data_IF_167276486001
#
_entry.id   IF_167276486001
#
_cell.length_a   1.000
_cell.length_b   1.000
_cell.length_c   1.000
_cell.angle_alpha   90.00
_cell.angle_beta   90.00
_cell.angle_gamma   90.00
#
_symmetry.space_group_name_H-M   'P 1'
#
loop_
_entity.id
_entity.type
_entity.pdbx_description
1 polymer ?
#
# COMPACT_ATOMS: atom_id res chain seq x y z
N UNK A 1 -9.23 -4.75 6.48
CA UNK A 1 -8.99 -3.46 6.14
C UNK A 1 -10.30 -1.68 6.91
N UNK A 2 -11.34 -1.80 5.99
CA UNK A 2 -12.58 -1.60 6.34
C UNK A 2 -12.88 -1.69 7.28
N UNK A 3 -13.38 -2.93 8.02
CA UNK A 3 -13.53 -3.15 9.62
C UNK A 3 -12.87 -3.01 10.46
N UNK A 4 -11.40 -3.13 9.99
CA UNK A 4 -10.54 -2.76 11.47
C UNK A 4 -10.29 -1.49 11.39
N UNK A 5 -10.44 -0.72 10.51
CA UNK A 5 -10.19 1.22 10.45
C UNK A 5 -10.76 1.64 11.61
N UNK A 6 -12.78 1.08 11.31
CA UNK A 6 -13.98 1.59 11.80
C UNK A 6 -13.54 1.11 13.45
N UNK A 7 -13.16 -0.25 13.64
CA UNK A 7 -13.60 -1.56 15.23
C UNK A 7 -11.90 -0.76 15.64
N UNK A 8 -10.85 -0.21 15.07
CA UNK A 8 -9.99 0.28 15.97
C UNK A 8 -9.91 1.79 15.77
N UNK A 9 -10.85 2.04 15.41
CA UNK A 9 -10.45 4.20 15.21
C UNK A 9 -9.19 4.89 14.64
N UNK A 10 -8.62 3.82 13.44
CA UNK A 10 -7.44 3.97 13.38
C UNK A 10 -7.75 4.98 12.18
N UNK A 11 -7.09 6.42 12.85
CA UNK A 11 -7.23 7.08 11.76
C UNK A 11 -6.61 7.37 10.54
N UNK A 12 -5.29 6.85 10.19
CA UNK A 12 -4.35 6.20 9.37
C UNK A 12 -5.12 4.99 8.00
N UNK A 13 -5.90 4.35 8.76
CA UNK A 13 -6.22 3.30 7.80
C UNK A 13 -6.99 4.50 7.15
N UNK A 14 -7.96 4.98 7.78
CA UNK A 14 -9.14 5.33 7.01
C UNK A 14 -8.80 6.74 6.21
N UNK A 15 -7.54 7.21 6.41
CA UNK A 15 -7.30 8.08 5.49
C UNK A 15 -6.43 7.52 3.90
N UNK A 16 -5.54 6.49 4.21
CA UNK A 16 -5.30 5.65 2.81
C UNK A 16 -6.31 5.14 2.45
N UNK A 17 -7.46 4.38 2.96
CA UNK A 17 -8.62 4.30 2.30
C UNK A 17 -9.43 5.29 1.29
N UNK A 18 -9.50 6.72 2.07
CA UNK A 18 -10.15 7.74 1.24
C UNK A 18 -8.71 7.85 -0.08
N UNK A 19 -7.74 7.93 0.18
CA UNK A 19 -6.89 8.32 -0.63
C UNK A 19 -6.58 7.19 -1.86
N UNK A 20 -6.72 5.94 -1.27
CA UNK A 20 -7.09 4.36 -2.33
C UNK A 20 -8.15 4.63 -3.36
N UNK A 21 -9.43 5.49 -3.02
CA UNK A 21 -10.59 5.37 -4.00
C UNK A 21 -10.13 6.36 -4.45
N UNK A 22 -10.22 7.64 -4.37
CA UNK A 22 -9.44 8.60 -4.89
C UNK A 22 -8.63 8.02 -6.80
N UNK A 23 -7.58 6.82 -5.98
CA UNK A 23 -6.75 6.45 -6.87
C UNK A 23 -7.25 5.71 -7.99
N UNK A 24 -8.35 4.75 -7.20
CA UNK A 24 -9.47 3.97 -7.71
C UNK A 24 -10.39 4.93 -9.02
N UNK A 25 -11.06 5.88 -8.45
CA UNK A 25 -12.08 7.11 -9.36
C UNK A 25 -10.85 7.64 -10.65
N UNK A 26 -9.46 7.84 -10.17
CA UNK A 26 -8.81 8.13 -11.88
C UNK A 26 -8.38 7.24 -12.86
N UNK A 27 -8.17 6.25 -12.05
CA UNK A 27 -7.60 5.06 -13.13
C UNK A 27 -9.36 4.10 -13.86
N UNK A 28 -10.25 4.43 -13.11
CA UNK A 28 -11.52 4.17 -13.96
C UNK A 28 -11.66 5.46 -14.86
N UNK A 29 -11.37 6.71 -14.51
CA UNK A 29 -11.11 7.65 -15.67
C UNK A 29 -10.13 7.55 -17.09
N UNK A 30 -9.49 7.16 -16.35
CA UNK A 30 -8.44 6.59 -17.34
C UNK A 30 -8.48 5.37 -17.98
N UNK A 31 -9.55 4.42 -17.56
CA UNK A 31 -10.42 2.89 -18.48
C UNK A 31 -10.90 3.54 -19.73
N UNK A 32 -12.39 4.49 -19.76
CA UNK A 32 -12.84 5.06 -20.11
C UNK A 32 -12.01 5.66 -21.45
N UNK A 33 -10.71 6.08 -21.14
CA UNK A 33 -10.29 6.79 -22.33
C UNK A 33 -9.26 5.51 -23.13
N UNK A 34 -9.20 4.37 -22.78
CA UNK A 34 -8.49 3.10 -23.44
C UNK A 34 -9.74 2.97 -24.28
N UNK A 35 -11.08 2.48 -23.36
CA UNK A 35 -12.39 1.68 -23.69
C UNK A 35 -12.52 2.63 -25.31
N UNK A 36 -12.55 4.21 -24.92
CA UNK A 36 -12.90 4.78 -26.50
C UNK A 36 -11.71 4.85 -27.55
N UNK A 37 -10.61 4.66 -27.05
CA UNK A 37 -9.24 4.07 -28.17
C UNK A 37 -9.73 3.04 -29.12
N UNK A 38 -9.63 1.69 -28.29
CA UNK A 38 -9.72 0.54 -28.90
C UNK A 38 -11.37 0.68 -29.31
N UNK A 39 -12.37 1.05 -29.10
CA UNK A 39 -13.64 1.33 -29.71
C UNK A 39 -13.31 1.53 -30.70
N UNK A 40 -13.06 2.74 -31.12
CA UNK A 40 -12.48 3.41 -32.50
C UNK A 40 -11.84 2.69 -33.29
N UNK A 41 -10.64 1.83 -32.52
CA UNK A 41 -9.83 0.96 -33.95
C UNK A 41 -10.75 0.23 -34.27
N UNK A 42 -11.49 -0.86 -33.30
CA UNK A 42 -12.39 -2.04 -33.91
C UNK A 42 -13.51 -1.30 -35.17
N UNK A 43 -13.93 -0.06 -34.77
CA UNK A 43 -15.13 0.55 -35.87
C UNK A 43 -14.22 0.13 -37.03
N UNK A 44 -12.88 0.69 -37.18
CA UNK A 44 -12.56 0.63 -38.61
C UNK A 44 -12.71 -0.95 -39.03
N UNK A 45 -12.58 -1.80 -38.37
CA UNK A 45 -12.40 -3.23 -38.90
C UNK A 45 -13.97 -3.81 -39.33
N UNK A 46 -13.85 -5.01 -39.96
CA UNK A 46 -15.05 -5.97 -40.10
C UNK A 46 -15.94 -6.87 -39.38
N UNK A 47 -15.40 -6.73 -38.02
CA UNK A 47 -16.17 -7.54 -37.18
C UNK A 47 -16.85 -6.66 -36.25
N UNK A 48 -17.90 -7.67 -35.65
CA UNK A 48 -19.04 -7.27 -34.52
C UNK A 48 -18.38 -6.29 -32.91
N UNK A 49 -18.71 -5.31 -33.15
CA UNK A 49 -18.23 -4.48 -31.87
C UNK A 49 -19.46 -3.88 -30.94
N UNK A 50 -20.58 -4.79 -30.74
CA UNK A 50 -21.83 -4.60 -29.82
C UNK A 50 -21.45 -4.33 -29.05
N UNK A 51 -20.52 -5.36 -28.58
CA UNK A 51 -20.52 -5.99 -27.42
C UNK A 51 -19.76 -5.00 -26.72
N UNK A 52 -18.60 -4.72 -27.50
CA UNK A 52 -17.37 -3.47 -26.82
C UNK A 52 -18.09 -2.04 -26.64
N UNK A 53 -19.21 -1.95 -27.54
CA UNK A 53 -20.01 -0.43 -27.40
C UNK A 53 -21.00 -0.72 -25.88
N UNK A 54 -21.33 -1.82 -25.84
CA UNK A 54 -22.16 -1.60 -24.77
C UNK A 54 -20.52 -2.04 -23.50
N UNK A 55 -20.62 -2.64 -23.25
CA UNK A 55 -18.97 -2.59 -22.25
C UNK A 55 -18.76 -1.14 -21.84
N UNK A 56 -18.42 0.00 -23.32
CA UNK A 56 -17.87 0.97 -22.67
C UNK A 56 -19.02 1.66 -21.79
N UNK A 57 -20.11 1.70 -22.37
CA UNK A 57 -21.59 2.35 -21.45
C UNK A 57 -21.46 2.12 -19.76
N UNK A 58 -20.84 0.56 -19.55
CA UNK A 58 -21.01 0.15 -18.07
C UNK A 58 -19.83 0.88 -18.07
N UNK A 59 -18.64 0.87 -18.51
CA UNK A 59 -17.27 1.22 -17.94
C UNK A 59 -17.93 2.46 -17.40
N UNK A 60 -18.30 3.77 -18.38
CA UNK A 60 -19.12 4.83 -18.08
C UNK A 60 -19.43 5.29 -16.50
N UNK A 61 -20.74 4.12 -16.93
CA UNK A 61 -21.15 4.16 -15.87
C UNK A 61 -20.60 3.60 -14.19
N UNK A 62 -19.93 2.93 -14.17
CA UNK A 62 -19.01 2.55 -13.38
C UNK A 62 -17.74 3.16 -12.70
N UNK A 63 -17.27 4.32 -13.67
CA UNK A 63 -16.45 4.85 -13.38
C UNK A 63 -17.18 6.48 -12.25
N UNK A 64 -18.39 6.49 -12.98
CA UNK A 64 -19.25 7.60 -11.89
C UNK A 64 -19.37 7.14 -10.94
N UNK A 65 -19.84 6.19 -10.38
CA UNK A 65 -20.37 5.24 -9.26
C UNK A 65 -19.15 5.83 -8.35
N UNK A 66 -17.46 4.66 -8.98
CA UNK A 66 -16.40 4.97 -8.06
C UNK A 66 -16.03 7.06 -7.64
N UNK A 67 -16.42 7.44 -8.59
CA UNK A 67 -16.08 8.95 -8.43
C UNK A 67 -17.28 10.00 -7.33
N UNK A 68 -18.41 9.08 -7.79
CA UNK A 68 -19.19 9.73 -6.05
C UNK A 68 -18.86 8.59 -4.93
N UNK A 69 -18.70 7.27 -5.05
CA UNK A 69 -17.79 6.96 -3.74
C UNK A 69 -16.98 7.49 -3.07
N UNK A 70 -15.55 7.87 -4.58
CA UNK A 70 -14.53 8.46 -3.70
C UNK A 70 -14.57 9.72 -3.03
N UNK A 71 -15.44 10.56 -3.62
CA UNK A 71 -15.77 12.31 -2.81
C UNK A 71 -16.44 11.93 -1.49
N UNK A 72 -17.76 11.09 -1.51
CA UNK A 72 -18.13 10.60 -0.36
C UNK A 72 -17.28 9.90 0.70
N UNK A 73 -16.40 9.28 0.24
CA UNK A 73 -15.42 8.63 1.11
C UNK A 73 -14.42 9.59 1.57
N UNK A 74 -14.20 10.56 0.34
CA UNK A 74 -12.82 12.04 1.12
C UNK A 74 -13.75 12.73 2.13
N UNK A 75 -14.84 12.96 1.91
CA UNK A 75 -15.60 14.08 3.16
C UNK A 75 -15.68 13.41 4.22
N UNK A 76 -16.10 12.23 4.49
CA UNK A 76 -16.31 10.96 5.72
C UNK A 76 -15.02 10.61 6.37
N UNK A 77 -13.91 10.81 5.65
CA UNK A 77 -12.48 10.49 6.39
C UNK A 77 -11.57 11.72 6.77
N UNK A 78 -12.17 12.97 6.19
CA UNK A 78 -12.20 14.50 6.66
C UNK A 78 -12.76 14.44 7.92
N UNK A 79 -13.81 14.41 7.72
CA UNK A 79 -14.95 14.56 8.98
C UNK A 79 -13.95 13.77 10.58
N UNK A 80 -13.80 12.41 10.39
CA UNK A 80 -13.35 11.06 10.96
C UNK A 80 -12.26 11.59 11.79
N UNK A 81 -11.35 12.06 10.43
CA UNK A 81 -9.82 12.72 10.91
C UNK A 81 -9.56 13.57 12.03
N UNK A 82 -10.80 14.57 12.06
CA UNK A 82 -11.39 15.39 13.40
C UNK A 82 -11.71 15.08 14.48
N UNK A 83 -12.09 13.96 14.37
CA UNK A 83 -13.29 13.02 15.55
C UNK A 83 -11.87 12.20 16.28
N UNK A 84 -11.36 11.71 15.19
CA UNK A 84 -10.13 10.59 16.22
C UNK A 84 -8.79 11.25 16.32
N UNK A 85 -8.59 12.65 15.65
CA UNK A 85 -7.26 13.34 16.29
C UNK A 85 -7.31 13.24 18.23
N UNK A 86 -8.62 13.44 18.33
CA UNK A 86 -8.31 13.88 20.04
C UNK A 86 -8.73 12.70 20.75
N UNK A 87 -8.85 11.21 19.97
CA UNK A 87 -8.69 9.56 20.86
C UNK A 87 -7.17 9.44 20.72
N UNK A 88 -6.13 9.60 19.68
CA UNK A 88 -5.02 9.45 19.70
C UNK A 88 -4.34 10.23 20.37
N UNK A 89 -4.62 11.78 21.14
CA UNK A 89 -4.12 12.19 22.33
C UNK A 89 -4.52 11.73 23.60
N UNK A 90 -5.78 10.89 23.36
CA UNK A 90 -5.44 10.28 24.72
C UNK A 90 -4.96 9.23 24.95
N UNK A 91 -4.70 8.88 24.27
CA UNK A 91 -3.93 6.80 24.18
C UNK A 91 -2.92 7.32 24.05
N UNK A 92 -1.89 7.99 23.81
CA UNK A 92 -0.57 8.12 23.67
C UNK A 92 0.03 9.01 24.71
N UNK A 93 -0.53 10.06 25.22
CA UNK A 93 -0.22 10.78 26.01
C UNK A 93 0.52 12.13 25.41
N UNK A 94 0.98 13.26 26.31
CA UNK A 94 1.77 14.44 25.39
C UNK A 94 2.81 14.40 24.70
N UNK A 95 3.40 13.13 25.24
CA UNK A 95 4.83 13.09 24.13
C UNK A 95 4.16 13.02 22.21
N UNK A 96 4.98 14.19 21.94
CA UNK A 96 4.64 14.46 20.68
C UNK A 96 5.22 13.60 19.62
N UNK A 97 6.68 13.28 20.19
CA UNK A 97 7.81 12.49 19.67
C UNK A 97 6.97 11.29 19.49
N UNK A 98 6.85 10.44 20.55
CA UNK A 98 6.17 8.64 20.48
C UNK A 98 5.15 8.73 19.53
N UNK A 99 4.20 10.06 19.41
CA UNK A 99 3.04 9.97 18.54
C UNK A 99 3.58 9.99 17.66
N UNK A 100 4.59 11.16 17.03
CA UNK A 100 5.07 11.18 15.56
C UNK A 100 5.79 9.90 14.97
N UNK A 101 6.52 8.71 16.05
CA UNK A 101 7.00 7.46 15.41
C UNK A 101 6.57 6.44 15.29
N UNK A 102 5.11 6.66 16.31
CA UNK A 102 4.16 5.23 16.24
C UNK A 102 3.29 5.80 14.73
N UNK A 103 3.09 7.13 14.29
CA UNK A 103 2.20 7.43 13.36
C UNK A 103 2.67 7.01 12.05
N UNK A 104 4.19 7.38 11.98
CA UNK A 104 4.91 6.56 10.68
C UNK A 104 5.22 5.51 10.85
N UNK A 105 5.08 4.38 12.21
CA UNK A 105 4.71 3.56 11.73
C UNK A 105 3.82 2.94 10.69
N UNK A 106 2.50 3.24 11.56
CA UNK A 106 1.57 2.79 11.12
C UNK A 106 1.02 3.10 9.61
N UNK A 107 1.56 4.12 9.15
CA UNK A 107 1.73 4.54 7.53
C UNK A 107 2.58 3.51 7.06
N UNK A 108 3.74 3.25 7.56
CA UNK A 108 4.48 1.94 6.99
C UNK A 108 3.68 0.71 6.89
N UNK A 109 3.26 0.27 8.01
CA UNK A 109 2.14 -1.44 8.01
C UNK A 109 1.17 -0.39 7.10
N UNK A 110 0.56 0.04 6.83
CA UNK A 110 -0.53 0.62 6.23
C UNK A 110 0.13 0.73 4.49
N UNK A 111 1.20 1.37 3.78
CA UNK A 111 1.71 0.97 2.82
C UNK A 111 1.89 -0.52 2.51
N UNK A 112 2.39 -1.10 3.94
CA UNK A 112 2.67 -2.47 3.19
C UNK A 112 1.29 -3.31 2.63
N UNK A 113 0.18 -2.97 3.76
CA UNK A 113 -1.26 -3.67 3.08
C UNK A 113 -1.45 -3.23 1.83
N UNK A 114 -0.96 -2.46 1.46
CA UNK A 114 -1.59 -1.82 -0.22
C UNK A 114 -0.11 -2.29 -1.35
N UNK A 115 0.60 -2.42 -1.06
CA UNK A 115 1.29 -3.21 -1.47
C UNK A 115 1.64 -4.63 -1.59
N UNK A 116 0.56 -5.62 -0.68
CA UNK A 116 0.24 -6.78 -1.03
C UNK A 116 -0.87 -6.75 -2.20
N UNK A 117 -1.67 -5.84 -2.26
CA UNK A 117 -1.89 -5.88 -3.50
C UNK A 117 -1.91 -5.21 -4.77
N UNK A 118 -1.15 -4.33 -4.81
CA UNK A 118 -0.66 -3.58 -5.79
C UNK A 118 0.88 -4.13 -6.47
N UNK A 119 2.25 -4.55 -5.10
CA UNK A 119 2.86 -5.21 -5.73
C UNK A 119 2.84 -6.76 -6.42
N UNK A 120 2.06 -7.19 -5.87
CA UNK A 120 1.92 -8.84 -6.18
C UNK A 120 1.00 -8.32 -7.29
N UNK A 121 -0.14 -8.07 -7.60
CA UNK A 121 -1.42 -8.28 -8.52
C UNK A 121 -0.36 -7.53 -10.35
N UNK A 122 0.13 -6.07 -10.00
CA UNK A 122 1.45 -5.95 -11.18
C UNK A 122 2.06 -7.17 -11.33
N UNK A 123 3.32 -7.60 -10.40
CA UNK A 123 3.89 -9.00 -10.71
C UNK A 123 3.44 -10.08 -11.78
N UNK A 124 1.89 -10.37 -11.15
CA UNK A 124 1.25 -11.89 -11.23
C UNK A 124 0.93 -11.36 -12.52
N UNK A 125 0.05 -10.31 -12.98
CA UNK A 125 -0.39 -10.01 -14.43
C UNK A 125 0.77 -10.12 -15.82
N UNK A 126 1.83 -9.29 -15.07
CA UNK A 126 2.40 -9.39 -15.87
C UNK A 126 3.18 -10.67 -16.06
N UNK A 127 3.18 -11.34 -15.32
CA UNK A 127 4.04 -12.84 -15.34
C UNK A 127 3.35 -13.53 -16.29
N UNK A 128 1.59 -13.42 -15.75
CA UNK A 128 0.70 -14.02 -16.76
C UNK A 128 0.61 -13.40 -18.10
N UNK A 129 0.77 -12.05 -18.37
CA UNK A 129 0.57 -12.10 -19.98
C UNK A 129 1.93 -12.03 -20.90
N UNK A 130 3.12 -11.78 -20.32
CA UNK A 130 4.21 -12.74 -20.74
C UNK A 130 4.10 -13.76 -21.16
N UNK A 131 4.06 -14.86 -20.04
CA UNK A 131 3.77 -16.11 -20.64
C UNK A 131 2.88 -16.64 -21.94
N UNK A 132 1.78 -15.73 -21.62
CA UNK A 132 1.12 -15.84 -22.77
C UNK A 132 1.34 -15.37 -23.94
N UNK A 133 2.40 -14.62 -23.98
CA UNK A 133 2.82 -14.07 -25.24
C UNK A 133 4.09 -14.37 -25.97
N UNK A 134 4.57 -14.63 -25.17
CA UNK A 134 5.46 -15.69 -25.15
C UNK A 134 5.52 -17.26 -25.58
N UNK A 135 4.43 -17.39 -25.20
CA UNK A 135 4.14 -19.23 -25.38
C UNK A 135 4.93 -20.09 -23.44
N UNK A 136 4.10 -20.73 -23.31
CA UNK A 136 4.60 -21.32 -22.17
C UNK A 136 6.04 -21.99 -21.99
N UNK A 137 6.08 -22.94 -22.97
CA UNK A 137 7.29 -24.03 -23.37
C UNK A 137 8.34 -23.30 -23.94
N UNK A 138 8.60 -21.92 -24.76
CA UNK A 138 9.08 -20.95 -24.61
C UNK A 138 9.70 -20.18 -23.66
N UNK A 139 8.89 -19.52 -22.85
CA UNK A 139 8.62 -18.72 -21.50
C UNK A 139 9.43 -19.24 -20.23
N UNK A 140 9.33 -20.82 -19.97
CA UNK A 140 9.83 -21.54 -19.29
C UNK A 140 11.18 -21.72 -19.66
N UNK A 141 11.86 -22.13 -20.26
CA UNK A 141 13.16 -21.95 -20.70
C UNK A 141 13.76 -20.67 -20.46
N UNK A 142 13.23 -19.70 -21.05
CA UNK A 142 14.34 -18.24 -20.05
C UNK A 142 14.59 -18.10 -19.11
N UNK A 143 15.33 -17.35 -18.62
CA UNK A 143 16.03 -17.84 -17.37
C UNK A 143 15.34 -16.30 -16.84
N UNK A 144 14.81 -15.39 -17.62
CA UNK A 144 14.35 -13.62 -17.40
C UNK A 144 12.71 -14.25 -16.54
N UNK A 145 11.93 -15.34 -17.00
CA UNK A 145 10.87 -15.68 -16.68
C UNK A 145 11.01 -16.38 -15.16
N UNK A 146 11.86 -17.13 -15.24
CA UNK A 146 12.41 -17.73 -13.23
C UNK A 146 12.72 -16.70 -12.36
N UNK A 147 13.26 -15.41 -13.12
CA UNK A 147 13.35 -14.32 -12.14
C UNK A 147 12.31 -13.93 -11.75
N UNK A 148 11.30 -13.72 -12.52
CA UNK A 148 10.10 -12.60 -12.28
C UNK A 148 9.34 -13.25 -11.31
N UNK A 149 8.93 -14.89 -11.67
CA UNK A 149 8.85 -15.88 -11.07
C UNK A 149 8.81 -15.78 -9.54
N UNK A 150 10.47 -15.94 -9.49
CA UNK A 150 10.86 -15.97 -8.18
C UNK A 150 10.45 -14.58 -7.14
N UNK A 151 10.55 -13.83 -8.06
CA UNK A 151 10.33 -11.98 -7.60
C UNK A 151 8.75 -12.32 -7.23
N UNK A 152 8.12 -12.37 -7.61
CA UNK A 152 6.85 -12.74 -7.37
C UNK A 152 6.35 -13.66 -6.28
N UNK A 153 7.37 -14.65 -6.03
CA UNK A 153 6.54 -15.67 -4.90
C UNK A 153 7.38 -14.59 -3.49
N UNK A 154 8.68 -14.05 -3.86
CA UNK A 154 9.40 -13.61 -2.91
C UNK A 154 8.65 -12.20 -1.97
N UNK A 155 7.53 -11.56 -2.97
CA UNK A 155 7.10 -9.75 -2.84
C UNK A 155 6.18 -10.66 -1.31
N UNK A 156 5.39 -11.43 -1.08
CA UNK A 156 4.37 -11.72 -0.33
C UNK A 156 5.16 -12.13 1.73
N UNK A 157 6.25 -13.14 1.75
CA UNK A 157 7.03 -13.32 2.55
C UNK A 157 8.01 -12.19 2.70
N UNK A 158 8.40 -11.09 2.04
CA UNK A 158 9.24 -9.94 2.60
C UNK A 158 8.25 -8.95 3.20
N UNK A 159 7.26 -8.70 2.32
CA UNK A 159 5.96 -8.02 2.84
C UNK A 159 5.42 -8.23 4.43
N UNK A 160 5.55 -9.70 4.93
CA UNK A 160 5.11 -10.12 5.98
C UNK A 160 6.75 -9.91 6.93
N UNK A 161 7.91 -10.16 6.22
CA UNK A 161 9.17 -10.08 6.94
C UNK A 161 9.64 -8.38 7.73
N UNK A 162 9.20 -7.50 6.20
CA UNK A 162 9.35 -6.45 7.10
C UNK A 162 7.86 -6.01 8.02
N UNK A 163 6.92 -6.30 8.01
CA UNK A 163 6.01 -5.78 9.33
C UNK A 163 6.73 -6.51 10.66
N UNK A 164 7.46 -7.43 10.22
CA UNK A 164 7.88 -8.23 11.31
C UNK A 164 9.08 -7.45 12.03
N UNK A 165 9.84 -7.05 11.33
CA UNK A 165 11.55 -6.47 11.63
C UNK A 165 11.16 -5.30 11.95
N UNK A 166 10.10 -4.15 11.58
CA UNK A 166 9.35 -3.22 12.05
C UNK A 166 8.82 -3.20 13.72
N UNK A 167 8.53 -4.15 13.84
CA UNK A 167 7.47 -4.84 15.28
C UNK A 167 8.79 -4.89 16.18
N UNK A 168 9.74 -5.74 15.81
CA UNK A 168 11.21 -6.07 16.48
C UNK A 168 12.17 -5.08 16.97
N UNK A 169 11.57 -3.75 15.81
CA UNK A 169 12.90 -3.06 15.73
C UNK A 169 14.11 -3.57 15.23
N UNK A 170 14.29 -4.57 14.11
CA UNK A 170 15.37 -5.07 13.77
C UNK A 170 15.84 -4.60 12.78
N UNK A 171 16.80 -3.61 12.96
CA UNK A 171 18.05 -3.19 11.62
C UNK A 171 18.48 -3.87 10.93
N UNK A 172 18.58 -4.63 10.95
CA UNK A 172 19.27 -6.18 10.33
C UNK A 172 18.16 -5.94 8.75
N UNK A 173 17.47 -7.03 9.68
CA UNK A 173 16.00 -7.34 8.29
C UNK A 173 15.49 -6.13 7.90
N UNK A 174 15.01 -4.92 8.35
CA UNK A 174 14.95 -3.71 7.82
C UNK A 174 15.63 -3.59 6.36
N UNK A 175 16.93 -3.83 6.55
CA UNK A 175 17.89 -3.28 5.25
C UNK A 175 17.70 -4.22 4.79
N UNK A 176 17.52 -5.69 4.83
CA UNK A 176 17.50 -6.73 3.86
C UNK A 176 15.87 -6.32 3.04
N UNK A 177 14.67 -6.43 3.73
CA UNK A 177 14.14 -5.83 3.39
C UNK A 177 14.02 -4.63 2.06
N UNK A 178 14.64 -3.18 2.75
CA UNK A 178 15.10 -2.65 1.29
C UNK A 178 15.88 -2.78 -0.05
N UNK A 179 16.92 -3.61 0.62
CA UNK A 179 17.28 -4.06 -0.48
C UNK A 179 16.79 -5.01 -1.15
N UNK A 180 15.84 -5.71 -1.29
CA UNK A 180 15.17 -6.45 -1.94
C UNK A 180 13.84 -5.85 -2.34
N UNK A 181 13.19 -4.43 -1.76
CA UNK A 181 12.74 -3.30 -2.60
C UNK A 181 13.15 -3.10 -3.95
N UNK A 182 14.16 -2.72 -3.94
CA UNK A 182 15.47 -2.24 -5.18
C UNK A 182 15.20 -3.34 -6.06
N UNK A 183 14.83 -4.71 -5.90
CA UNK A 183 14.95 -5.44 -6.77
C UNK A 183 13.03 -5.59 -7.66
N UNK A 184 12.23 -5.15 -6.64
CA UNK A 184 11.28 -4.79 -7.00
C UNK A 184 10.78 -3.91 -7.91
N UNK A 185 11.42 -2.11 -7.49
CA UNK A 185 11.68 -1.39 -8.36
C UNK A 185 11.92 -1.72 -10.05
N UNK A 186 13.46 -2.52 -9.97
CA UNK A 186 14.05 -3.17 -10.87
C UNK A 186 12.87 -3.76 -11.68
N UNK A 187 12.13 -4.71 -11.14
CA UNK A 187 11.67 -5.60 -12.16
C UNK A 187 10.54 -4.68 -12.02
N UNK A 188 9.63 -3.83 -11.69
CA UNK A 188 8.81 -2.64 -12.17
C UNK A 188 9.13 -1.43 -13.78
N UNK A 189 10.68 -1.27 -13.44
CA UNK A 189 11.33 -0.94 -14.49
C UNK A 189 10.96 -1.84 -15.96
N UNK A 190 11.62 -2.88 -15.58
CA UNK A 190 11.66 -4.08 -16.93
C UNK A 190 9.94 -3.99 -17.66
N UNK A 191 8.93 -3.94 -16.35
CA UNK A 191 7.79 -4.32 -16.92
C UNK A 191 6.90 -3.14 -17.46
N UNK A 192 7.30 -1.91 -17.41
CA UNK A 192 7.10 -0.73 -18.52
C UNK A 192 7.65 -0.64 -19.18
N UNK A 193 9.13 -1.35 -19.29
CA UNK A 193 10.00 -0.94 -20.63
C UNK A 193 9.24 -1.73 -21.59
N UNK A 194 8.99 -3.27 -21.30
CA UNK A 194 8.19 -4.12 -22.15
C UNK A 194 6.63 -3.56 -22.55
N UNK A 195 5.88 -2.46 -21.93
CA UNK A 195 4.68 -1.72 -21.94
C UNK A 195 4.61 -0.57 -23.30
N UNK A 196 6.01 0.00 -23.23
CA UNK A 196 6.07 1.19 -23.89
C UNK A 196 6.19 0.64 -25.14
N UNK A 197 5.95 -0.57 -26.12
CA UNK A 197 5.91 -1.09 -27.03
C UNK A 197 5.22 0.04 -28.20
N UNK A 198 5.33 0.66 -29.17
CA UNK A 198 4.95 1.82 -29.70
C UNK A 198 3.30 1.42 -30.69
N UNK A 199 3.53 0.70 -31.18
CA UNK A 199 1.86 0.08 -31.42
C UNK A 199 0.49 -0.18 -30.53
N UNK A 200 0.93 -0.50 -29.16
CA UNK A 200 0.05 -0.80 -28.20
C UNK A 200 0.06 -0.26 -26.96
N UNK A 201 0.29 0.66 -26.87
CA UNK A 201 0.35 1.67 -25.28
C UNK A 201 -1.10 1.41 -24.41
N UNK A 202 -1.42 0.58 -23.99
CA UNK A 202 -2.50 0.45 -22.59
C UNK A 202 -1.84 1.27 -21.83
N UNK A 203 -2.79 3.14 -21.56
CA UNK A 203 -2.46 3.92 -20.87
C UNK A 203 -2.61 3.62 -19.27
N UNK A 204 -3.88 2.88 -19.20
CA UNK A 204 -3.94 2.54 -18.07
C UNK A 204 -2.76 1.91 -17.27
N UNK A 205 -2.74 0.50 -18.00
CA UNK A 205 -1.44 0.10 -17.57
C UNK A 205 0.02 0.64 -17.25
N UNK A 206 -0.13 1.51 -17.80
CA UNK A 206 1.45 2.28 -18.01
C UNK A 206 1.20 3.13 -16.43
N UNK A 207 -0.05 3.79 -15.93
CA UNK A 207 -0.62 4.42 -14.95
C UNK A 207 -0.52 3.56 -13.92
N UNK A 208 -0.84 2.52 -13.78
CA UNK A 208 -0.91 1.47 -13.00
C UNK A 208 0.52 0.86 -12.70
N UNK A 209 1.18 1.03 -13.20
CA UNK A 209 2.45 0.62 -12.93
C UNK A 209 3.62 1.43 -12.41
N UNK A 210 3.58 2.64 -12.96
CA UNK A 210 3.75 4.14 -12.16
C UNK A 210 3.80 4.35 -10.52
N UNK A 211 2.09 3.95 -11.02
CA UNK A 211 1.49 4.08 -9.21
C UNK A 211 2.10 2.96 -8.33
N UNK A 212 2.47 1.87 -9.06
CA UNK A 212 2.96 0.84 -7.86
C UNK A 212 4.38 1.38 -7.76
N UNK A 213 5.25 1.84 -8.59
CA UNK A 213 6.97 2.39 -8.58
C UNK A 213 7.03 2.87 -7.27
N UNK A 214 5.84 4.33 -7.46
CA UNK A 214 5.64 5.28 -6.32
C UNK A 214 5.51 5.31 -5.21
N UNK A 215 4.40 3.77 -4.86
CA UNK A 215 4.19 3.11 -3.80
C UNK A 215 5.02 2.33 -2.93
N UNK A 216 6.04 1.87 -3.98
CA UNK A 216 6.91 1.08 -3.65
C UNK A 216 8.27 2.47 -3.13
N UNK A 217 8.36 3.36 -3.72
CA UNK A 217 9.41 4.44 -2.94
C UNK A 217 8.82 4.85 -1.91
N UNK A 218 7.51 5.20 -1.54
CA UNK A 218 7.21 5.72 -0.39
C UNK A 218 7.15 4.77 0.83
N UNK A 219 7.32 3.01 0.06
CA UNK A 219 7.35 2.01 1.94
C UNK A 219 8.67 2.03 1.93
N UNK A 220 9.66 2.25 1.11
CA UNK A 220 11.01 2.02 1.03
C UNK A 220 11.52 3.67 2.04
N UNK A 221 10.61 4.35 1.98
CA UNK A 221 11.46 5.55 2.40
C UNK A 221 10.44 5.91 3.98
N UNK A 222 9.64 4.90 4.46
CA UNK A 222 9.01 5.23 5.74
C UNK A 222 9.68 3.80 6.40
N UNK A 223 10.50 2.99 5.92
CA UNK A 223 10.43 1.53 6.21
C UNK A 223 12.00 2.71 6.94
N UNK A 224 13.05 3.19 5.76
CA UNK A 224 14.20 4.26 6.28
C UNK A 224 13.81 5.10 7.58
N UNK A 225 12.44 5.85 7.63
CA UNK A 225 12.04 6.45 8.55
C UNK A 225 11.67 5.83 9.84
N UNK A 226 11.15 4.56 9.83
CA UNK A 226 11.04 3.50 10.71
C UNK A 226 12.09 3.22 11.54
N UNK A 227 13.26 2.90 10.94
CA UNK A 227 14.73 2.54 11.29
C UNK A 227 15.25 3.41 11.87
N UNK A 228 15.35 4.81 11.72
CA UNK A 228 16.29 6.19 12.44
C UNK A 228 15.31 6.00 13.46
N UNK A 229 14.33 5.53 13.72
CA UNK A 229 13.22 5.81 15.23
C UNK A 229 13.52 4.87 16.03
N UNK A 230 14.24 3.48 15.37
CA UNK A 230 14.55 2.08 16.43
C UNK A 230 15.19 2.57 17.96
N UNK A 231 14.75 1.99 18.67
CA UNK A 231 15.40 1.71 19.99
C UNK A 231 15.38 3.25 21.37
N UNK A 232 13.56 3.90 20.34
CA UNK A 232 13.19 5.18 21.15
C UNK A 232 12.45 5.16 21.78
N UNK A 233 11.89 3.46 22.24
CA UNK A 233 11.03 3.23 23.00
C UNK A 233 9.38 3.42 22.01
N UNK A 234 9.51 3.10 21.08
CA UNK A 234 8.41 3.02 20.42
C UNK A 234 7.95 1.54 20.27
N UNK A 235 8.97 0.82 20.45
CA UNK A 235 8.53 -0.58 20.75
C UNK A 235 7.50 -1.35 21.51
N UNK A 236 7.32 -0.85 22.61
CA UNK A 236 6.03 -1.08 23.44
C UNK A 236 4.44 -1.19 22.81
N UNK A 237 4.83 0.17 22.07
CA UNK A 237 3.40 0.59 21.33
C UNK A 237 3.40 -0.44 19.93
N UNK A 238 3.89 -0.81 19.64
CA UNK A 238 4.17 -1.43 18.52
C UNK A 238 3.76 -2.82 17.94
N UNK A 239 3.71 -3.87 19.51
CA UNK A 239 3.81 -5.40 19.50
C UNK A 239 2.12 -5.74 19.36
N UNK A 240 1.58 -6.95 18.90
CA UNK A 240 0.57 -7.57 18.82
C UNK A 240 0.80 -8.60 19.36
N UNK A 241 -0.85 -8.90 20.51
CA UNK A 241 -1.13 -9.67 21.39
C UNK A 241 -1.21 -9.31 22.80
N UNK A 242 -1.76 -10.62 23.83
CA UNK A 242 -1.64 -10.12 25.35
C UNK A 242 -0.66 -9.64 26.29
N UNK A 243 0.34 -9.80 25.90
CA UNK A 243 1.87 -9.26 26.31
C UNK A 243 1.69 -7.47 25.83
N UNK A 244 0.79 -7.06 25.78
CA UNK A 244 0.44 -5.62 25.12
C UNK A 244 -0.04 -4.98 26.07
N UNK A 245 -1.17 -6.11 27.17
CA UNK A 245 -1.78 -5.27 28.44
C UNK A 245 -0.94 -5.23 29.66
N UNK A 246 0.18 -6.24 29.86
CA UNK A 246 1.01 -6.24 31.04
C UNK A 246 2.17 -5.31 30.90
N UNK A 247 2.97 -5.11 29.77
CA UNK A 247 4.00 -4.09 29.92
C UNK A 247 3.39 -2.48 29.78
N UNK A 248 1.98 -2.41 28.85
CA UNK A 248 1.92 -0.87 29.47
C UNK A 248 1.43 -0.82 30.50
N UNK A 249 0.80 -1.65 31.35
CA UNK A 249 0.51 -1.40 33.04
C UNK A 249 1.68 -1.11 33.58
N UNK A 250 2.41 -2.03 33.86
CA UNK A 250 4.09 -2.09 33.97
C UNK A 250 4.62 -0.33 33.54
N UNK A 251 4.27 0.00 32.39
CA UNK A 251 5.14 1.42 31.82
C UNK A 251 4.30 2.52 33.11
N UNK A 252 3.08 2.33 32.74
CA UNK A 252 2.31 3.00 33.49
C UNK A 252 2.17 2.88 35.65
N UNK A 253 2.74 2.27 35.73
CA UNK A 253 2.83 1.97 37.38
C UNK A 253 4.51 2.73 37.50
N UNK A 254 5.48 2.29 36.57
CA UNK A 254 6.40 2.84 36.99
C UNK A 254 6.34 4.26 36.67
N UNK A 255 5.79 5.00 36.24
CA UNK A 255 5.44 6.67 35.59
C UNK A 255 4.90 6.89 36.97
N UNK A 256 4.19 6.67 37.90
CA UNK A 256 3.26 6.46 39.22
C UNK A 256 4.23 6.73 40.18
N UNK A 257 5.15 5.66 40.02
CA UNK A 257 5.95 5.68 40.87
C UNK A 257 7.14 6.64 41.53
N UNK A 258 7.43 6.82 39.87
CA UNK A 258 8.74 8.55 40.08
C UNK A 258 7.70 9.48 40.26
N UNK A 259 6.24 9.86 40.01
CA UNK A 259 5.05 10.96 39.95
C UNK A 259 5.19 11.38 41.69
N UNK A 260 4.99 9.75 42.15
CA UNK A 260 4.81 10.32 43.86
C UNK A 260 6.18 9.63 44.88
N UNK A 261 7.25 10.49 43.70
CA UNK A 261 8.41 10.61 44.83
C UNK A 261 8.84 12.24 45.08
N UNK A 262 7.91 12.77 44.88
CA UNK A 262 7.40 14.28 45.65
C UNK A 262 7.14 14.27 47.31
N UNK A 263 7.95 13.66 47.88
CA UNK A 263 7.82 14.16 49.31
C UNK A 263 7.89 15.55 49.12
N UNK A 264 7.46 16.50 49.96
CA UNK A 264 7.91 17.53 50.48
C UNK A 264 8.42 17.17 51.85
N UNK A 265 9.77 17.37 51.89
CA UNK A 265 10.51 17.36 53.18
C UNK A 265 9.96 18.73 53.78
N UNK A 266 9.52 17.73 54.96
CA UNK A 266 8.88 19.21 55.93
C UNK A 266 10.17 20.39 56.48
#
# INVERSE_FOLDING_TARGET
>A
MAIDATVYQNTAEILVLAVVNCLCAILGALEIVDGYKWLNLLKTTSYPYNYLETASKFEIALSVIILAFAITMCYLSFQMTKEFGWNIYKKIGADVSIQKMYRTFQFFVLCLKVDIFTEFLISLFYLIQFTREAGFSVAMKDADTWVQLIVTILILPFLYFARTAGSTESKPRMIVFIIFQFAVIAHFILVLKDTFQPENNWYTWIVFVFLGIAMDITTMSLGVLCMLNFRKGLHPFVQRGAANKSKFHDLELNKTNTNNTWQIDD
#
